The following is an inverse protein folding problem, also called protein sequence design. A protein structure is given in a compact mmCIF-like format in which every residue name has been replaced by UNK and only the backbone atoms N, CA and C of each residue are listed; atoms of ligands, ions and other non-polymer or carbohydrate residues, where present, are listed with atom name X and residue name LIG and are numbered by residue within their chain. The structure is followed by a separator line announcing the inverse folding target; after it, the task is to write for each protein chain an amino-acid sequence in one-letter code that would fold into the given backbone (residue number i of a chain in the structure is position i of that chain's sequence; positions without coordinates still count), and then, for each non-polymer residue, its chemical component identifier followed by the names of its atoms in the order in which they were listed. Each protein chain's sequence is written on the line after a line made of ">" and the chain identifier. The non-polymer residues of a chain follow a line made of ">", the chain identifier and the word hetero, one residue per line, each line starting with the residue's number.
data_IF_899568151335
#
_entry.id   IF_899568151335
#
_cell.length_a   1.000
_cell.length_b   1.000
_cell.length_c   1.000
_cell.angle_alpha   90.00
_cell.angle_beta   90.00
_cell.angle_gamma   90.00
#
_symmetry.space_group_name_H-M   'P 1'
#
loop_
_entity.id
_entity.type
_entity.pdbx_description
1 polymer ?
#
# COMPACT_ATOMS: atom_id res chain seq x y z
N UNK A 1 -16.33 -6.13 19.13
CA UNK A 1 -17.54 -5.43 18.19
C UNK A 1 -17.16 -5.33 16.56
N UNK A 2 -18.22 -5.72 15.96
CA UNK A 2 -18.01 -6.10 14.92
C UNK A 2 -18.24 -4.19 14.12
N UNK A 3 -16.71 -4.39 13.29
CA UNK A 3 -16.71 -2.87 12.94
C UNK A 3 -17.26 -2.71 11.46
N UNK A 4 -17.26 -3.79 10.87
CA UNK A 4 -17.47 -3.82 8.93
C UNK A 4 -17.00 -4.95 8.28
N UNK A 5 -16.76 -4.88 7.23
CA UNK A 5 -16.19 -5.71 6.32
C UNK A 5 -14.62 -5.54 5.91
N UNK A 6 -13.88 -6.09 4.72
CA UNK A 6 -13.18 -5.53 4.08
C UNK A 6 -13.99 -5.37 2.65
N UNK A 7 -13.36 -4.21 2.28
CA UNK A 7 -13.74 -3.86 0.63
C UNK A 7 -12.98 -4.33 -0.09
N UNK A 8 -11.96 -4.10 -0.12
CA UNK A 8 -10.80 -4.10 -1.04
C UNK A 8 -9.43 -4.33 -0.07
N UNK A 9 -8.69 -5.55 -0.90
CA UNK A 9 -7.51 -5.93 -0.51
C UNK A 9 -5.80 -5.13 -1.48
N UNK A 10 -5.38 -4.60 -1.07
CA UNK A 10 -4.18 -4.43 -2.06
C UNK A 10 -2.75 -4.62 -1.89
N UNK A 11 -2.04 -5.38 -2.74
CA UNK A 11 -0.42 -5.88 -2.72
C UNK A 11 0.32 -4.90 -3.30
N UNK A 12 1.26 -3.95 -2.92
CA UNK A 12 2.49 -3.41 -3.89
C UNK A 12 3.52 -3.98 -3.82
N UNK A 13 3.98 -5.09 -4.62
CA UNK A 13 5.28 -6.12 -5.00
C UNK A 13 6.68 -4.96 -4.73
N UNK A 14 6.61 -4.06 -5.31
CA UNK A 14 7.58 -3.04 -5.56
C UNK A 14 7.56 -1.75 -4.68
N UNK A 15 8.27 -0.89 -4.37
CA UNK A 15 7.85 -0.06 -3.55
C UNK A 15 7.74 1.31 -4.39
N UNK A 16 6.83 2.15 -4.32
CA UNK A 16 6.52 3.12 -4.90
C UNK A 16 5.81 2.34 -6.16
N UNK A 17 6.13 1.42 -7.03
CA UNK A 17 5.35 0.93 -8.74
C UNK A 17 3.57 0.81 -8.13
N UNK A 18 3.19 0.07 -9.16
CA UNK A 18 1.83 0.04 -9.33
C UNK A 18 1.62 -1.08 -7.93
N UNK A 19 0.41 -0.92 -7.79
CA UNK A 19 0.04 -1.98 -7.11
C UNK A 19 -1.26 -2.93 -7.55
N UNK A 20 -1.61 -4.06 -6.93
CA UNK A 20 -2.49 -5.02 -7.66
C UNK A 20 -3.28 -5.38 -6.68
N UNK A 21 -4.82 -5.05 -7.15
CA UNK A 21 -5.97 -5.43 -6.27
C UNK A 21 -6.26 -7.05 -6.24
N UNK A 22 -6.29 -7.62 -4.55
CA UNK A 22 -6.47 -9.05 -4.43
C UNK A 22 -7.91 -9.68 -4.07
N UNK A 23 -8.40 -10.96 -4.42
CA UNK A 23 -9.57 -11.18 -3.96
C UNK A 23 -8.96 -11.59 -2.31
N UNK A 24 -8.16 -12.23 -2.63
CA UNK A 24 -7.60 -12.99 -1.16
C UNK A 24 -6.04 -12.95 -0.98
N UNK A 25 -5.58 -12.57 -0.15
CA UNK A 25 -4.09 -12.70 0.67
C UNK A 25 -4.19 -13.26 1.36
N UNK A 26 -2.10 -13.36 1.95
CA UNK A 26 -1.93 -14.32 2.92
C UNK A 26 -1.15 -12.83 3.75
N UNK A 27 -1.82 -12.71 5.21
CA UNK A 27 -0.77 -12.40 5.96
C UNK A 27 0.02 -12.99 6.52
N UNK A 28 1.14 -12.52 6.64
CA UNK A 28 2.40 -13.41 6.82
C UNK A 28 2.85 -12.67 8.17
N UNK A 29 4.25 -12.93 8.87
CA UNK A 29 4.02 -12.12 10.02
C UNK A 29 4.77 -10.93 9.93
N UNK A 30 5.37 -10.74 8.24
CA UNK A 30 5.77 -9.32 7.40
C UNK A 30 4.92 -8.54 6.95
N UNK A 31 3.61 -8.61 7.13
CA UNK A 31 2.28 -7.90 6.31
C UNK A 31 1.76 -9.30 5.02
N UNK A 32 1.16 -8.52 4.33
CA UNK A 32 0.72 -9.25 3.19
C UNK A 32 1.96 -10.41 2.20
N UNK A 33 2.19 -11.23 2.34
CA UNK A 33 3.14 -12.11 1.71
C UNK A 33 3.54 -11.30 0.35
N UNK A 34 4.54 -10.93 -0.16
CA UNK A 34 4.95 -10.54 -1.09
C UNK A 34 4.78 -8.62 -1.61
N UNK A 35 4.15 -8.10 -0.38
CA UNK A 35 4.20 -6.81 -0.47
C UNK A 35 5.40 -6.20 0.32
N UNK A 36 5.93 -4.43 -0.93
CA UNK A 36 7.09 -3.97 -0.47
C UNK A 36 8.38 -4.79 -0.25
N UNK A 37 8.51 -6.05 -0.97
CA UNK A 37 9.44 -6.56 -0.69
C UNK A 37 10.87 -6.46 -1.38
N UNK A 38 10.35 -5.59 -2.61
CA UNK A 38 11.91 -5.09 -3.25
C UNK A 38 11.22 -3.25 -3.61
N UNK A 39 12.64 -2.52 -3.46
CA UNK A 39 12.88 -1.53 -3.72
C UNK A 39 13.89 -0.48 -4.51
N UNK A 40 13.84 0.24 -5.42
CA UNK A 40 15.11 0.81 -6.15
C UNK A 40 15.93 1.66 -4.82
N UNK A 41 16.85 1.21 -4.72
CA UNK A 41 18.17 1.96 -4.15
C UNK A 41 18.77 2.87 -4.67
N UNK A 42 18.77 4.54 -4.40
CA UNK A 42 19.94 5.49 -4.52
C UNK A 42 20.95 5.37 -4.46
N UNK A 43 22.20 4.69 -5.27
CA UNK A 43 23.14 4.77 -4.62
C UNK A 43 24.34 5.65 -4.81
N UNK A 44 23.82 7.12 -4.60
CA UNK A 44 24.30 8.57 -4.37
C UNK A 44 23.64 8.65 -2.35
N UNK A 45 22.91 7.94 -2.53
CA UNK A 45 22.28 8.59 -0.94
C UNK A 45 22.80 7.89 -0.04
N UNK A 46 23.38 8.39 1.25
CA UNK A 46 24.01 7.38 2.30
C UNK A 46 22.99 8.02 3.41
N UNK A 47 21.66 8.76 3.57
CA UNK A 47 20.94 8.15 4.50
C UNK A 47 20.28 7.27 4.76
N UNK A 48 19.26 7.20 5.88
CA UNK A 48 19.12 6.19 6.88
C UNK A 48 17.54 5.86 5.62
N UNK A 49 17.16 6.13 5.02
CA UNK A 49 15.86 5.97 3.95
C UNK A 49 16.44 6.38 2.13
N UNK A 50 17.40 5.52 2.05
CA UNK A 50 17.43 5.75 0.63
C UNK A 50 16.97 4.87 -0.64
N UNK A 51 16.12 4.89 -0.16
CA UNK A 51 15.16 4.31 -1.14
C UNK A 51 14.15 5.55 -2.00
N UNK A 52 14.22 5.00 -3.44
CA UNK A 52 13.83 6.42 -4.34
C UNK A 52 12.05 6.11 -4.62
N UNK A 53 11.67 6.74 -4.47
CA UNK A 53 9.96 6.78 -3.55
C UNK A 53 9.37 7.59 -4.96
N UNK A 54 8.09 7.77 -5.15
CA UNK A 54 7.68 7.93 -5.93
C UNK A 54 7.34 9.37 -5.81
N UNK A 55 7.44 10.04 -4.79
CA UNK A 55 7.80 11.84 -4.10
C UNK A 55 8.91 12.56 -4.54
N UNK A 56 9.84 11.46 -5.54
CA UNK A 56 11.29 11.71 -6.37
C UNK A 56 11.07 11.55 -8.02
N UNK A 57 10.94 10.50 -7.78
CA UNK A 57 10.65 10.33 -9.57
C UNK A 57 8.49 9.42 -9.36
N UNK A 58 7.51 10.90 -9.54
CA UNK A 58 6.43 10.38 -9.88
C UNK A 58 6.14 8.54 -10.68
N UNK A 59 6.34 9.03 -12.23
CA UNK A 59 6.60 8.10 -12.87
C UNK A 59 6.35 6.44 -12.38
N UNK A 60 7.15 6.82 -11.04
CA UNK A 60 7.28 5.39 -10.92
C UNK A 60 5.97 4.36 -10.47
N UNK A 61 4.71 5.50 -10.38
CA UNK A 61 3.25 4.87 -9.86
C UNK A 61 2.93 4.15 -11.45
N UNK A 62 3.51 4.11 -12.44
CA UNK A 62 2.66 3.83 -13.86
C UNK A 62 3.57 2.64 -14.48
N UNK A 63 4.65 2.20 -13.26
CA UNK A 63 5.80 0.93 -13.80
C UNK A 63 4.86 -0.03 -12.87
N UNK A 64 3.81 -1.26 -14.03
CA UNK A 64 2.99 -2.13 -13.36
C UNK A 64 3.91 -3.36 -13.09
N UNK A 65 4.25 -3.91 -12.13
CA UNK A 65 4.86 -5.08 -11.95
C UNK A 65 4.15 -6.33 -12.19
N UNK A 66 4.64 -7.28 -12.62
CA UNK A 66 3.52 -8.31 -12.87
C UNK A 66 4.49 -10.14 -13.05
N UNK A 67 3.64 -11.03 -13.24
CA UNK A 67 4.20 -12.43 -13.57
C UNK A 67 3.72 -12.99 -14.65
N UNK A 68 4.74 -13.63 -15.55
CA UNK A 68 4.35 -14.57 -16.54
C UNK A 68 4.03 -15.70 -16.38
N UNK A 69 4.53 -16.27 -15.51
CA UNK A 69 4.14 -17.74 -14.82
C UNK A 69 3.29 -17.84 -13.52
N UNK A 70 1.94 -17.96 -13.59
CA UNK A 70 0.86 -17.70 -12.34
C UNK A 70 1.49 -18.98 -11.63
N UNK A 71 2.25 -19.80 -11.92
CA UNK A 71 2.42 -21.18 -11.22
C UNK A 71 4.10 -21.38 -10.44
N UNK A 72 4.69 -20.29 -10.55
CA UNK A 72 6.15 -20.51 -10.20
C UNK A 72 5.76 -19.66 -8.74
N UNK A 73 6.47 -20.16 -7.35
CA UNK A 73 6.36 -19.52 -6.21
C UNK A 73 8.16 -19.32 -6.31
N UNK A 74 8.10 -18.63 -5.64
CA UNK A 74 9.93 -18.08 -4.82
C UNK A 74 10.40 -18.90 -4.46
N UNK A 75 11.65 -19.33 -4.25
CA UNK A 75 12.00 -20.32 -3.51
C UNK A 75 11.79 -20.11 -1.47
N UNK A 76 11.10 -18.92 -1.50
CA UNK A 76 10.59 -18.99 -0.31
C UNK A 76 9.06 -18.99 0.13
N UNK A 77 8.26 -19.32 -0.67
CA UNK A 77 6.80 -19.72 -0.98
C UNK A 77 6.33 -18.31 -1.44
N UNK A 78 6.73 -16.75 -1.71
CA UNK A 78 6.66 -15.56 -1.69
C UNK A 78 5.76 -15.71 -3.77
N UNK A 79 4.84 -14.98 -3.86
CA UNK A 79 4.41 -14.55 -5.45
C UNK A 79 4.98 -13.24 -5.76
N UNK A 80 6.34 -13.06 -5.75
CA UNK A 80 6.89 -11.77 -6.27
C UNK A 80 6.98 -11.54 -7.85
N UNK A 81 6.98 -10.31 -8.54
CA UNK A 81 6.84 -10.29 -9.73
C UNK A 81 8.16 -11.00 -10.48
N UNK A 82 7.85 -11.07 -11.81
CA UNK A 82 9.02 -11.34 -12.95
C UNK A 82 9.57 -10.78 -13.35
N UNK A 83 8.27 -9.37 -14.00
CA UNK A 83 8.40 -8.33 -14.84
C UNK A 83 7.66 -7.43 -14.64
N UNK A 84 8.41 -5.88 -15.38
CA UNK A 84 7.81 -5.01 -14.83
C UNK A 84 7.20 -4.02 -16.72
N UNK A 85 5.88 -3.60 -16.57
CA UNK A 85 5.80 -2.87 -17.68
C UNK A 85 6.06 -1.82 -17.52
N UNK A 86 6.83 -0.90 -18.12
CA UNK A 86 6.84 0.64 -17.82
C UNK A 86 5.87 1.76 -18.11
N UNK A 87 5.81 2.89 -18.37
CA UNK A 87 4.66 3.93 -18.58
C UNK A 87 5.05 3.96 -20.43
N UNK A 88 6.01 3.44 -21.12
CA UNK A 88 5.53 3.80 -22.57
C UNK A 88 5.00 2.39 -22.89
N UNK A 89 5.02 1.25 -22.24
CA UNK A 89 4.85 0.32 -22.56
C UNK A 89 5.48 -1.00 -22.75
N UNK A 90 6.90 -0.36 -22.62
CA UNK A 90 7.68 -2.18 -22.55
C UNK A 90 7.65 -2.82 -21.61
N UNK A 91 8.08 -4.05 -22.15
CA UNK A 91 8.51 -4.99 -20.89
C UNK A 91 9.36 -5.57 -20.54
N UNK A 92 10.33 -5.61 -19.34
CA UNK A 92 11.46 -5.68 -18.81
C UNK A 92 11.86 -6.64 -17.86
N UNK A 93 12.28 -8.09 -17.74
CA UNK A 93 12.27 -8.64 -16.62
C UNK A 93 12.83 -7.64 -15.15
N UNK A 94 12.17 -7.90 -14.23
CA UNK A 94 12.58 -7.15 -13.27
C UNK A 94 14.21 -6.91 -12.38
N UNK A 95 14.72 -7.98 -12.66
CA UNK A 95 15.87 -8.05 -12.02
C UNK A 95 16.90 -7.43 -13.46
N UNK A 96 16.53 -7.02 -14.56
CA UNK A 96 17.40 -6.69 -15.94
C UNK A 96 18.18 -5.56 -15.73
N UNK A 97 19.46 -5.29 -16.55
CA UNK A 97 19.94 -4.16 -16.45
C UNK A 97 19.14 -2.86 -17.16
N UNK A 98 18.17 -3.54 -18.24
CA UNK A 98 17.59 -2.73 -19.03
C UNK A 98 16.48 -1.91 -17.95
N UNK A 99 15.58 -2.50 -16.91
CA UNK A 99 14.76 -1.73 -16.14
C UNK A 99 15.46 -0.80 -15.54
N UNK A 100 17.08 -1.56 -14.82
CA UNK A 100 17.58 -0.25 -13.86
C UNK A 100 18.01 0.75 -14.60
N UNK A 101 18.66 0.39 -16.36
CA UNK A 101 19.07 1.61 -16.77
C UNK A 101 17.76 2.88 -17.31
N UNK A 102 16.52 2.21 -17.30
CA UNK A 102 15.07 3.21 -17.55
C UNK A 102 14.72 3.74 -16.42
N UNK A 103 15.26 3.18 -15.20
CA UNK A 103 14.67 3.85 -13.69
C UNK A 103 15.73 4.61 -13.85
N UNK A 104 17.21 4.71 -14.04
CA UNK A 104 18.39 5.41 -13.33
C UNK A 104 18.22 6.89 -14.18
N UNK A 105 18.21 6.47 -15.55
CA UNK A 105 17.97 7.23 -16.82
C UNK A 105 16.67 8.62 -16.51
N UNK A 106 15.28 7.78 -16.24
CA UNK A 106 14.23 9.08 -15.91
C UNK A 106 14.72 9.92 -14.69
N UNK A 107 14.84 8.92 -13.33
CA UNK A 107 15.34 9.93 -12.25
C UNK A 107 16.66 10.66 -12.20
N UNK A 108 17.86 10.24 -13.12
CA UNK A 108 18.78 11.15 -13.42
C UNK A 108 20.08 10.83 -12.32
N UNK A 109 20.18 9.38 -12.09
CA UNK A 109 21.09 9.08 -10.88
C UNK A 109 20.54 7.34 -11.44
N UNK A 110 21.75 7.10 -10.98
CA UNK A 110 22.09 5.63 -10.30
C UNK A 110 21.31 5.06 -9.64
N UNK A 111 20.46 3.58 -10.06
CA UNK A 111 19.73 3.06 -8.70
C UNK A 111 20.17 1.50 -8.71
N UNK A 112 19.56 0.59 -8.05
CA UNK A 112 19.88 -0.63 -7.70
C UNK A 112 18.44 -1.22 -7.51
N UNK A 113 17.90 -2.42 -7.74
CA UNK A 113 17.13 -3.02 -7.55
C UNK A 113 17.12 -3.76 -6.25
N UNK A 114 16.50 -3.65 -4.87
CA UNK A 114 16.98 -4.69 -3.68
C UNK A 114 15.56 -5.03 -3.61
N UNK A 115 16.42 -6.42 -2.99
CA UNK A 115 14.83 -7.46 -2.08
C UNK A 115 15.34 -7.94 -0.80
N UNK A 116 14.11 -7.02 0.03
CA UNK A 116 14.34 -7.47 1.48
C UNK A 116 13.10 -8.40 1.67
N UNK A 117 13.73 -9.25 2.61
CA UNK A 117 12.84 -10.37 3.10
C UNK A 117 11.51 -9.84 3.87
N UNK A 118 12.10 -9.01 4.99
CA UNK A 118 11.17 -8.01 6.27
C UNK A 118 10.23 -7.11 5.16
N UNK A 119 10.26 -7.03 3.75
CA UNK A 119 10.10 -5.78 3.40
C UNK A 119 10.48 -4.21 3.75
N UNK A 120 9.95 -3.66 3.17
CA UNK A 120 10.28 -1.74 2.93
C UNK A 120 9.49 -1.24 2.79
N UNK A 121 8.97 -0.63 4.07
CA UNK A 121 7.94 -0.02 5.16
C UNK A 121 8.11 1.37 5.21
N UNK A 122 7.40 2.44 5.22
CA UNK A 122 7.58 3.12 5.83
C UNK A 122 7.71 3.88 7.30
N UNK A 123 6.63 2.86 7.83
CA UNK A 123 6.24 2.81 9.12
C UNK A 123 6.09 1.39 9.94
N UNK A 124 5.32 0.68 9.02
CA UNK A 124 4.54 -0.78 9.64
C UNK A 124 4.37 -1.70 8.73
N UNK A 125 4.25 -2.59 8.79
CA UNK A 125 3.82 -3.88 7.66
C UNK A 125 2.21 -3.99 6.70
N UNK A 126 1.32 -3.41 7.44
CA UNK A 126 0.02 -3.03 7.76
C UNK A 126 -0.45 -2.01 7.42
N UNK A 127 -0.95 -1.00 6.28
CA UNK A 127 -1.77 -0.05 6.44
C UNK A 127 -3.30 -0.27 5.78
N UNK A 128 -4.35 0.00 6.80
CA UNK A 128 -5.37 0.34 6.49
C UNK A 128 -6.21 1.47 6.88
N UNK A 129 -7.27 1.58 6.17
CA UNK A 129 -8.18 2.27 5.54
C UNK A 129 -9.56 2.66 5.97
N UNK A 130 -10.50 3.24 6.79
CA UNK A 130 -11.45 3.08 6.17
C UNK A 130 -12.26 3.51 4.85
N UNK A 131 -13.55 3.21 4.33
CA UNK A 131 -13.87 3.75 2.86
C UNK A 131 -14.74 4.95 3.46
N UNK A 132 -14.99 5.03 4.03
CA UNK A 132 -15.84 6.42 4.81
C UNK A 132 -14.52 7.45 4.73
N UNK A 133 -13.33 7.57 5.34
CA UNK A 133 -12.33 8.47 5.02
C UNK A 133 -12.10 8.64 4.00
N UNK A 134 -11.78 7.81 2.74
CA UNK A 134 -11.71 8.23 1.31
C UNK A 134 -12.28 9.01 0.70
N UNK A 135 -14.09 8.24 0.78
CA UNK A 135 -14.93 8.73 0.32
C UNK A 135 -14.84 10.30 0.57
N UNK A 136 -14.72 10.73 2.07
CA UNK A 136 -14.95 12.16 2.69
C UNK A 136 -13.62 12.96 2.49
N UNK A 137 -12.69 12.64 1.85
CA UNK A 137 -11.48 13.21 1.55
C UNK A 137 -12.02 13.62 0.00
N UNK A 138 -12.22 12.50 -1.04
CA UNK A 138 -12.77 12.57 -2.41
C UNK A 138 -13.48 14.11 -2.35
N UNK A 139 -14.62 14.16 -1.59
CA UNK A 139 -15.53 14.93 -1.56
C UNK A 139 -15.03 16.59 -0.92
N UNK A 140 -14.64 16.48 0.24
CA UNK A 140 -14.12 17.63 0.45
C UNK A 140 -12.81 18.14 -0.05
N UNK A 141 -12.39 17.75 -1.19
CA UNK A 141 -11.01 17.99 -1.89
C UNK A 141 -11.60 18.29 -3.46
N UNK A 142 -12.99 18.43 -3.48
CA UNK A 142 -13.89 19.50 -4.52
C UNK A 142 -13.56 18.09 -5.90
N UNK A 143 -13.44 16.67 -5.66
CA UNK A 143 -13.38 15.70 -6.77
C UNK A 143 -14.26 14.94 -6.48
N UNK A 144 -15.41 14.29 -6.17
CA UNK A 144 -16.37 13.64 -6.05
C UNK A 144 -15.99 12.13 -6.02
N UNK A 145 -16.83 11.63 -5.48
CA UNK A 145 -16.49 10.11 -4.60
C UNK A 145 -15.71 9.36 -5.79
N UNK A 146 -15.92 9.47 -7.51
CA UNK A 146 -14.97 8.43 -8.21
C UNK A 146 -14.13 8.94 -8.69
N UNK A 147 -13.32 10.30 -8.33
CA UNK A 147 -12.43 10.56 -8.61
C UNK A 147 -11.39 10.88 -7.71
N UNK A 148 -11.71 10.13 -6.69
CA UNK A 148 -10.47 10.20 -5.43
C UNK A 148 -9.91 8.56 -5.42
N UNK A 149 -9.15 8.15 -6.32
CA UNK A 149 -8.70 6.79 -6.41
C UNK A 149 -8.44 6.43 -5.05
N UNK A 150 -8.95 5.68 -4.02
CA UNK A 150 -8.33 4.77 -2.76
C UNK A 150 -7.13 4.78 -2.84
N UNK A 151 -6.18 4.32 -4.26
CA UNK A 151 -5.03 3.83 -4.48
C UNK A 151 -3.58 5.16 -4.16
N UNK A 152 -4.52 6.40 -4.27
CA UNK A 152 -3.86 7.25 -3.51
C UNK A 152 -3.30 7.03 -2.31
N UNK A 153 -4.10 6.58 -1.57
CA UNK A 153 -3.77 6.31 0.10
C UNK A 153 -2.66 4.76 0.03
N UNK A 154 -2.75 4.25 -1.10
CA UNK A 154 -1.91 2.60 -0.90
C UNK A 154 -2.01 1.80 0.26
N UNK A 155 -2.85 1.70 0.66
CA UNK A 155 -3.56 0.86 1.84
C UNK A 155 -3.26 -0.71 1.26
N UNK A 156 -2.86 -1.72 2.23
CA UNK A 156 -3.05 -3.03 2.13
C UNK A 156 -4.40 -3.18 2.33
N UNK A 157 -5.18 -2.96 3.56
CA UNK A 157 -6.13 -3.64 3.26
C UNK A 157 -7.48 -2.24 3.36
N UNK A 158 -8.76 -2.34 3.09
CA UNK A 158 -9.91 -0.91 2.69
C UNK A 158 -11.02 -1.67 3.30
N UNK A 159 -11.62 -1.09 5.28
CA UNK A 159 -12.55 -1.50 5.89
C UNK A 159 -13.79 -0.44 5.25
N UNK A 160 -15.01 -1.29 4.67
CA UNK A 160 -16.16 -0.96 5.40
C UNK A 160 -16.67 -0.53 6.40
N UNK A 161 -17.30 0.22 6.71
CA UNK A 161 -17.67 0.02 8.29
C UNK A 161 -18.80 0.07 8.31
N UNK A 162 -19.89 -0.06 9.27
CA UNK A 162 -21.43 -0.36 9.66
C UNK A 162 -21.91 1.25 9.61
N UNK A 163 -21.37 2.02 9.62
CA UNK A 163 -21.89 3.36 9.53
C UNK A 163 -21.10 4.48 10.36
N UNK A 164 -20.07 4.75 10.18
CA UNK A 164 -19.52 5.54 11.08
C UNK A 164 -18.90 6.75 10.24
N UNK A 165 -18.09 8.06 11.46
CA UNK A 165 -17.51 9.21 9.92
C UNK A 165 -15.94 9.06 9.56
N UNK A 166 -16.21 10.11 9.01
CA UNK A 166 -14.76 10.45 8.40
C UNK A 166 -13.56 9.98 9.45
N UNK A 167 -12.30 9.44 9.36
CA UNK A 167 -10.86 8.83 10.30
C UNK A 167 -11.71 8.17 11.53
N UNK A 168 -12.87 7.47 11.55
CA UNK A 168 -13.17 6.38 12.53
C UNK A 168 -11.74 5.64 12.98
N UNK A 169 -10.97 5.19 11.87
CA UNK A 169 -9.94 4.78 12.15
C UNK A 169 -8.82 4.88 13.50
N UNK A 170 -9.17 6.46 13.25
CA UNK A 170 -7.92 6.74 14.53
C UNK A 170 -8.72 6.49 15.68
N UNK A 171 -9.43 5.88 15.93
CA UNK A 171 -9.92 5.12 17.18
C UNK A 171 -9.81 3.86 17.68
N UNK A 172 -8.98 3.10 16.30
CA UNK A 172 -8.79 2.08 16.38
C UNK A 172 -6.76 1.68 17.17
N UNK A 173 -6.12 2.78 17.62
CA UNK A 173 -4.68 2.97 17.66
C UNK A 173 -4.99 2.36 18.83
N UNK A 174 -3.92 1.27 19.32
CA UNK A 174 -3.96 0.73 20.92
C UNK A 174 -4.96 -0.68 20.88
N UNK A 175 -5.79 -0.67 19.87
CA UNK A 175 -6.84 -1.77 19.63
C UNK A 175 -6.06 -2.98 18.66
N UNK A 176 -7.02 -3.98 18.41
CA UNK A 176 -6.74 -5.43 18.14
C UNK A 176 -7.87 -5.19 16.40
N UNK A 177 -7.44 -5.40 15.42
CA UNK A 177 -8.38 -5.86 14.52
C UNK A 177 -8.30 -7.39 13.93
N UNK A 178 -9.31 -8.35 14.19
CA UNK A 178 -9.60 -9.67 13.75
C UNK A 178 -10.64 -10.12 12.54
N UNK A 179 -9.76 -10.15 11.65
CA UNK A 179 -10.25 -10.26 10.09
C UNK A 179 -11.24 -11.74 10.22
N UNK A 180 -12.13 -12.02 10.24
CA UNK A 180 -13.22 -13.62 10.47
C UNK A 180 -13.71 -13.41 11.47
N UNK A 181 -15.27 -14.08 11.64
CA UNK A 181 -15.91 -14.48 12.18
C UNK A 181 -15.08 -15.07 13.75
N UNK A 182 -14.89 -14.25 14.73
CA UNK A 182 -14.78 -14.77 16.40
C UNK A 182 -13.84 -15.56 16.67
N UNK A 183 -12.98 -16.42 15.64
CA UNK A 183 -13.09 -17.60 16.42
C UNK A 183 -11.05 -17.01 16.61
N UNK A 184 -10.79 -17.70 17.97
CA UNK A 184 -9.41 -17.83 17.91
C UNK A 184 -8.26 -18.08 17.02
N UNK A 185 -8.89 -18.16 16.03
CA UNK A 185 -7.48 -18.52 14.77
C UNK A 185 -7.57 -17.64 13.43
N UNK A 186 -8.39 -16.40 13.62
CA UNK A 186 -8.41 -15.53 12.71
C UNK A 186 -7.38 -14.54 12.79
N UNK A 187 -7.19 -14.11 11.46
CA UNK A 187 -5.98 -13.67 11.36
C UNK A 187 -6.16 -12.11 11.79
N UNK A 188 -5.14 -11.89 12.21
CA UNK A 188 -5.05 -10.07 13.42
C UNK A 188 -4.21 -9.24 13.22
N UNK A 189 -4.18 -8.12 13.48
CA UNK A 189 -3.12 -6.98 13.35
C UNK A 189 -3.57 -6.25 15.07
N UNK A 190 -2.50 -5.73 15.73
CA UNK A 190 -2.61 -4.76 16.85
C UNK A 190 -2.51 -3.49 15.81
N UNK A 191 -3.18 -2.17 15.69
CA UNK A 191 -3.24 -1.22 15.70
C UNK A 191 -2.09 -0.17 16.62
N UNK A 192 -1.21 -0.18 15.75
CA UNK A 192 -0.11 0.84 16.19
C UNK A 192 0.26 1.98 16.43
N UNK A 193 -0.27 2.53 15.37
CA UNK A 193 0.05 4.12 14.90
C UNK A 193 -1.09 4.87 14.02
N UNK A 194 -1.49 6.65 14.27
CA UNK A 194 -2.21 6.63 12.41
C UNK A 194 -0.98 6.95 11.69
N UNK A 195 -1.57 6.79 10.86
CA UNK A 195 -1.05 6.22 9.10
C UNK A 195 -1.06 8.17 8.74
N UNK A 196 0.21 8.70 8.96
CA UNK A 196 1.01 10.15 8.56
C UNK A 196 0.80 10.44 7.22
N UNK A 197 0.09 11.22 6.31
CA UNK A 197 0.53 11.23 5.16
C UNK A 197 1.30 11.60 4.05
N UNK A 198 2.20 11.52 3.60
CA UNK A 198 3.25 12.51 2.92
C UNK A 198 2.87 12.66 1.35
N UNK A 199 3.23 13.46 0.48
CA UNK A 199 2.91 14.17 -0.92
C UNK A 199 2.56 13.13 -1.48
N UNK A 200 2.91 11.88 -1.82
CA UNK A 200 2.30 11.10 -2.60
C UNK A 200 0.71 10.26 -2.39
N UNK A 201 0.18 10.97 -1.42
CA UNK A 201 -1.65 10.95 -1.53
C UNK A 201 -2.12 11.89 -2.67
N UNK A 202 -1.17 13.04 -3.11
CA UNK A 202 -1.15 14.03 -4.15
C UNK A 202 -1.18 13.33 -5.66
N UNK A 203 -0.35 12.45 -5.77
CA UNK A 203 -0.09 11.96 -7.16
C UNK A 203 -1.11 10.72 -7.95
N UNK A 204 -1.69 10.98 -9.07
CA UNK A 204 -2.89 10.54 -9.59
C UNK A 204 -2.58 8.85 -9.88
N UNK A 205 -2.64 7.55 -9.44
CA UNK A 205 -1.88 6.70 -9.69
C UNK A 205 -1.94 5.97 -11.62
N UNK A 206 -2.59 6.57 -12.28
CA UNK A 206 -2.80 6.35 -13.26
C UNK A 206 -2.06 7.07 -14.61
N UNK A 207 -1.62 8.08 -14.10
CA UNK A 207 -1.41 9.32 -14.61
C UNK A 207 0.34 10.06 -14.16
N UNK A 208 -0.21 9.78 -12.57
CA UNK A 208 1.27 10.33 -12.13
C UNK A 208 1.08 11.88 -12.08
N UNK A 209 0.16 12.26 -12.19
CA UNK A 209 -0.37 14.19 -12.16
C UNK A 209 -0.24 14.59 -10.57
N UNK A 210 0.05 15.25 -10.68
CA UNK A 210 -0.07 15.50 -9.24
C UNK A 210 -1.07 16.96 -8.85
N UNK A 211 -2.04 16.74 -7.40
CA UNK A 211 -3.15 17.35 -7.41
C UNK A 211 -2.64 17.71 -6.08
N UNK A 212 -2.27 19.00 -5.17
CA UNK A 212 -2.14 19.03 -3.92
C UNK A 212 -3.35 19.14 -3.06
N UNK A 213 -4.45 19.86 -3.86
CA UNK A 213 -5.59 19.80 -2.76
C UNK A 213 -5.99 18.24 -1.94
N UNK A 214 -5.71 17.11 -2.49
CA UNK A 214 -5.92 16.17 -1.66
C UNK A 214 -4.79 15.97 -0.29
N UNK A 215 -3.52 16.47 -0.06
CA UNK A 215 -3.22 16.31 0.78
C UNK A 215 -3.46 17.45 2.10
N UNK A 216 -3.60 18.97 1.36
CA UNK A 216 -4.43 19.80 2.10
C UNK A 216 -5.45 19.62 2.78
N UNK A 217 -6.50 18.80 1.99
CA UNK A 217 -7.51 18.50 2.58
C UNK A 217 -7.11 17.41 3.95
N UNK A 218 -6.56 16.10 3.58
CA UNK A 218 -6.27 15.35 4.68
C UNK A 218 -5.69 16.55 5.66
N UNK A 219 -5.16 17.24 5.33
CA UNK A 219 -4.13 18.17 6.41
C UNK A 219 -4.94 18.96 7.53
N UNK A 220 -6.28 19.55 6.68
CA UNK A 220 -7.98 20.53 6.98
C UNK A 220 -8.45 19.60 7.94
N UNK A 221 -8.97 18.08 7.54
CA UNK A 221 -10.03 17.85 7.84
C UNK A 221 -9.04 16.61 9.21
N UNK A 222 -7.77 16.23 9.39
CA UNK A 222 -7.45 15.54 10.41
C UNK A 222 -5.71 15.72 10.53
N UNK A 223 -5.70 16.88 10.49
CA UNK A 223 -3.88 16.67 10.53
C UNK A 223 -2.78 16.45 9.99
N UNK A 224 -2.87 15.84 9.07
CA UNK A 224 -2.17 14.87 8.01
C UNK A 224 -2.49 13.59 8.19
N UNK A 225 -3.63 13.07 8.80
CA UNK A 225 -3.69 11.33 9.03
C UNK A 225 -4.47 11.07 8.51
N UNK A 226 -4.55 10.15 7.40
CA UNK A 226 -5.26 9.07 7.20
C UNK A 226 -5.52 8.10 6.86
N UNK A 227 -6.10 6.78 7.82
CA UNK A 227 -5.75 5.34 7.82
C UNK A 227 -4.89 5.23 9.20
N UNK A 228 -4.54 3.80 9.54
CA UNK A 228 -3.93 3.31 10.79
C UNK A 228 -2.86 2.51 9.77
N UNK A 229 -1.75 2.23 10.52
CA UNK A 229 -0.74 1.09 10.79
C UNK A 229 -1.12 0.14 11.72
N UNK A 230 -0.63 -1.05 11.16
CA UNK A 230 -0.87 -2.38 12.08
C UNK A 230 0.80 -3.17 12.34
N UNK A 231 0.95 -4.13 13.54
CA UNK A 231 1.57 -5.03 13.46
C UNK A 231 0.87 -6.55 13.11
N UNK A 232 1.52 -7.49 12.44
CA UNK A 232 0.75 -9.17 12.81
C UNK A 232 0.79 -9.60 13.99
N UNK A 233 -0.18 -9.46 14.42
CA UNK A 233 -0.65 -10.34 15.71
C UNK A 233 -0.65 -11.87 15.58
N UNK A 234 -1.04 -12.32 14.19
CA UNK A 234 -1.42 -13.71 13.91
C UNK A 234 -1.82 -13.46 12.53
N UNK A 235 -1.16 -14.74 11.95
CA UNK A 235 -0.80 -14.73 10.78
C UNK A 235 -2.00 -15.88 9.77
N UNK A 236 -2.53 -15.49 8.79
CA UNK A 236 -3.75 -16.37 8.36
C UNK A 236 -4.68 -15.65 6.81
N UNK A 237 -5.13 -15.81 6.35
CA UNK A 237 -5.99 -15.42 5.35
C UNK A 237 -6.84 -14.26 5.48
N UNK A 238 -6.40 -13.11 4.70
CA UNK A 238 -7.57 -12.34 4.33
C UNK A 238 -8.53 -12.50 2.86
N UNK A 239 -9.74 -12.35 3.20
CA UNK A 239 -10.56 -12.57 1.80
C UNK A 239 -11.67 -11.12 1.95
N UNK A 240 -11.83 -10.31 0.95
CA UNK A 240 -12.90 -9.02 0.89
C UNK A 240 -14.01 -10.11 1.01
N UNK A 241 -15.12 -9.21 1.54
CA UNK A 241 -16.19 -9.48 2.16
C UNK A 241 -15.94 -9.79 3.34
N UNK A 242 -15.00 -10.56 3.86
CA UNK A 242 -14.88 -10.54 5.20
C UNK A 242 -15.02 -9.91 6.39
N UNK A 243 -15.45 -10.34 7.55
CA UNK A 243 -15.82 -9.46 8.77
C UNK A 243 -14.84 -8.90 9.30
N UNK A 244 -14.93 -8.06 10.07
CA UNK A 244 -13.80 -7.17 10.53
C UNK A 244 -14.40 -6.98 12.11
N UNK A 245 -13.87 -7.17 13.07
CA UNK A 245 -13.82 -6.79 14.28
C UNK A 245 -12.87 -6.10 15.02
N UNK A 246 -13.00 -5.56 15.91
CA UNK A 246 -12.51 -4.32 17.14
C UNK A 246 -12.46 -4.67 18.25
N UNK A 247 -11.44 -5.05 19.05
CA UNK A 247 -10.95 -5.96 19.97
C UNK A 247 -10.24 -4.87 20.93
N UNK A 248 -10.46 -4.99 22.42
CA UNK A 248 -9.54 -4.22 23.46
C UNK A 248 -8.33 -4.64 22.77
#
# INVERSE_FOLDING_TARGET
>A
MELGRISAIFRYPVKSMAGESLETARLGWHGIEGDRRLAFRRLTDQSEFPWLTASKLPQLLLYKPFRLDTNATSKNGELLPTHVRTPDGKEYELRSDELRQDVSSRYGSEVELMNLKAGIFDESPISVISLGTVHSVARESGRGVDLCDLRRFRPNVVIETNGAGPFEENGWVGRTLMFGEGNSRAASIAVTMKDERCVMVNFDPDTAERDSEVMKTVVRMNENYAGVYGAVVRAGELRVGQVVTLTP
#
